data_IF_190172950157
#
_entry.id   IF_190172950157
#
_cell.length_a   1.000
_cell.length_b   1.000
_cell.length_c   1.000
_cell.angle_alpha   90.00
_cell.angle_beta   90.00
_cell.angle_gamma   90.00
#
_symmetry.space_group_name_H-M   'P 1'
#
loop_
_entity.id
_entity.type
_entity.pdbx_description
1 polymer ?
#
# COMPACT_ATOMS: atom_id res chain seq x y z
N UNK A 1 26.41 17.41 -5.53
CA UNK A 1 26.14 17.16 -6.86
C UNK A 1 24.79 17.59 -6.77
N UNK A 2 23.60 17.12 -6.30
CA UNK A 2 22.68 17.22 -6.98
C UNK A 2 21.85 18.58 -5.60
N UNK A 3 22.42 18.58 -4.46
CA UNK A 3 22.27 19.49 -3.20
C UNK A 3 22.86 20.40 -3.91
N UNK A 4 23.46 20.93 -5.03
CA UNK A 4 24.13 21.97 -5.08
C UNK A 4 23.39 22.98 -6.33
N UNK A 5 22.33 22.27 -6.35
CA UNK A 5 21.39 22.17 -7.75
C UNK A 5 20.32 22.69 -7.37
N UNK A 6 19.96 22.43 -6.09
CA UNK A 6 18.66 23.41 -5.42
C UNK A 6 18.75 23.30 -4.24
N UNK A 7 17.68 24.41 -3.70
CA UNK A 7 17.77 25.15 -2.56
C UNK A 7 17.04 24.20 -1.51
N UNK A 8 16.00 23.29 -2.16
CA UNK A 8 15.57 22.14 -1.21
C UNK A 8 15.69 21.15 -2.24
N UNK A 9 15.97 20.20 -1.17
CA UNK A 9 16.03 18.65 -1.68
C UNK A 9 14.91 17.74 -0.94
N UNK A 10 13.63 17.57 -1.88
CA UNK A 10 12.56 16.82 -1.09
C UNK A 10 12.97 15.24 -1.01
N UNK A 11 12.91 14.87 0.06
CA UNK A 11 13.23 13.34 0.88
C UNK A 11 11.70 12.29 1.28
N UNK A 12 11.81 11.53 0.96
CA UNK A 12 11.04 10.69 1.99
C UNK A 12 11.00 10.43 3.19
N UNK A 13 11.70 10.98 4.18
CA UNK A 13 11.17 11.26 5.50
C UNK A 13 12.32 11.44 6.30
N UNK A 14 12.16 11.48 7.35
CA UNK A 14 12.81 12.17 8.47
C UNK A 14 14.24 11.04 8.61
N UNK A 15 14.42 9.98 8.43
CA UNK A 15 15.99 9.56 8.77
C UNK A 15 16.79 9.22 7.59
N UNK A 16 16.05 9.43 6.45
CA UNK A 16 17.00 10.31 5.21
C UNK A 16 17.54 11.12 5.58
N UNK A 17 16.63 12.31 6.11
CA UNK A 17 17.11 13.35 6.04
C UNK A 17 18.59 13.31 6.99
N UNK A 18 18.28 12.46 8.30
CA UNK A 18 19.25 12.66 9.04
C UNK A 18 20.41 11.66 8.46
N UNK A 19 20.28 10.87 7.55
CA UNK A 19 21.42 9.83 6.65
C UNK A 19 22.25 11.12 5.81
N UNK A 20 21.33 12.36 5.33
CA UNK A 20 22.28 13.01 4.42
C UNK A 20 22.60 14.57 5.09
N UNK A 21 22.07 14.62 6.21
CA UNK A 21 22.91 15.33 6.94
C UNK A 21 24.44 15.15 8.24
N UNK A 22 24.12 13.85 8.11
CA UNK A 22 25.43 12.86 8.29
C UNK A 22 26.83 13.09 7.16
N UNK A 23 26.15 13.22 6.11
CA UNK A 23 27.08 13.36 4.60
C UNK A 23 27.28 14.73 4.14
N UNK A 24 26.97 15.83 5.46
CA UNK A 24 27.29 17.15 5.12
C UNK A 24 26.08 17.44 4.00
N UNK A 25 25.18 16.93 3.50
CA UNK A 25 24.08 18.22 2.89
C UNK A 25 22.83 18.59 3.88
N UNK A 26 22.80 19.36 3.63
CA UNK A 26 22.00 20.45 4.88
C UNK A 26 20.52 20.98 4.46
N UNK A 27 20.22 20.57 3.18
CA UNK A 27 19.26 21.34 2.32
C UNK A 27 18.12 20.16 2.46
N UNK A 28 18.20 19.07 2.47
CA UNK A 28 17.62 18.23 2.71
C UNK A 28 16.12 18.04 3.62
N UNK A 29 14.90 18.14 3.06
CA UNK A 29 13.47 18.02 4.06
C UNK A 29 12.84 16.68 3.59
N UNK A 30 12.22 16.55 4.63
CA UNK A 30 10.92 15.18 4.73
C UNK A 30 9.81 15.51 4.26
N UNK A 31 9.88 15.67 2.84
CA UNK A 31 8.19 15.49 2.08
C UNK A 31 7.57 14.53 1.77
N UNK A 32 8.23 13.34 2.24
CA UNK A 32 7.18 12.25 1.80
C UNK A 32 7.21 12.02 -0.03
N UNK A 33 6.19 11.28 -0.29
CA UNK A 33 5.63 10.82 -1.58
C UNK A 33 4.60 12.03 -2.30
N UNK A 34 4.95 12.54 -3.39
CA UNK A 34 4.09 13.40 -4.27
C UNK A 34 2.68 12.91 -4.47
N UNK A 35 2.31 11.64 -4.62
CA UNK A 35 1.76 11.08 -4.82
C UNK A 35 0.54 11.09 -3.48
N UNK A 36 0.75 11.30 -2.17
CA UNK A 36 0.29 11.72 -1.33
C UNK A 36 -0.65 12.98 -1.34
N UNK A 37 -0.24 13.84 -2.16
CA UNK A 37 -0.65 14.87 -2.06
C UNK A 37 -2.02 15.22 -3.24
N UNK A 38 -1.98 14.18 -4.14
CA UNK A 38 -3.44 14.34 -5.25
C UNK A 38 -4.82 15.13 -4.46
N UNK A 39 -4.84 14.30 -3.20
CA UNK A 39 -6.14 15.09 -2.79
C UNK A 39 -6.08 16.36 -2.03
N UNK A 40 -4.77 17.06 -2.12
CA UNK A 40 -4.71 18.28 -1.41
C UNK A 40 -4.99 18.12 0.15
N UNK A 41 -5.34 19.26 0.55
CA UNK A 41 -5.94 19.54 2.41
C UNK A 41 -7.26 18.92 2.27
N UNK A 42 -7.88 19.06 1.68
CA UNK A 42 -9.54 18.67 1.69
C UNK A 42 -9.74 17.11 1.31
N UNK A 43 -8.71 16.15 1.90
CA UNK A 43 -9.10 14.63 2.02
C UNK A 43 -10.12 14.30 2.98
N UNK A 44 -11.03 13.54 2.79
CA UNK A 44 -12.21 13.11 3.75
C UNK A 44 -12.10 11.27 2.81
N UNK A 45 -11.85 11.23 4.76
CA UNK A 45 -11.64 9.12 4.92
C UNK A 45 -12.94 8.57 5.45
N UNK A 46 -13.97 8.45 5.06
CA UNK A 46 -14.98 7.74 4.81
C UNK A 46 -14.67 6.43 5.98
N UNK A 47 -15.36 6.73 7.27
CA UNK A 47 -15.35 5.11 8.04
C UNK A 47 -16.54 4.34 8.51
N UNK A 48 -16.07 3.48 7.68
CA UNK A 48 -17.60 2.57 8.37
C UNK A 48 -17.64 2.32 9.27
N UNK A 49 -18.45 1.65 10.26
CA UNK A 49 -18.61 0.94 11.53
C UNK A 49 -17.89 -0.19 11.38
N UNK A 50 -17.27 -0.89 12.22
CA UNK A 50 -16.51 -2.47 12.64
C UNK A 50 -17.67 -3.46 12.50
N UNK A 51 -17.60 -4.41 11.61
CA UNK A 51 -18.63 -5.66 11.60
C UNK A 51 -18.11 -6.59 10.61
N UNK A 52 -18.56 -7.31 10.99
CA UNK A 52 -18.36 -8.92 9.79
C UNK A 52 -18.40 -8.61 8.99
N UNK A 53 -19.47 -8.15 8.17
CA UNK A 53 -19.57 -7.48 7.04
C UNK A 53 -18.76 -6.57 5.95
N UNK A 54 -17.61 -6.29 7.20
CA UNK A 54 -16.74 -5.49 6.47
C UNK A 54 -16.33 -5.73 5.30
N UNK A 55 -15.93 -4.52 4.04
CA UNK A 55 -15.58 -5.16 2.57
C UNK A 55 -13.97 -4.89 3.01
N UNK A 56 -12.92 -5.61 2.36
CA UNK A 56 -11.49 -5.71 2.55
C UNK A 56 -10.88 -5.20 1.51
N UNK A 57 -10.09 -4.34 1.05
CA UNK A 57 -9.40 -4.50 -0.03
C UNK A 57 -7.87 -5.09 0.60
N UNK A 58 -7.29 -6.53 -0.19
CA UNK A 58 -5.44 -6.29 0.20
C UNK A 58 -4.94 -5.79 -0.72
N UNK A 59 -3.97 -4.99 -0.98
CA UNK A 59 -3.62 -5.04 -1.63
C UNK A 59 -1.93 -5.08 -1.54
N UNK A 60 -1.43 -5.69 -2.73
CA UNK A 60 0.16 -6.14 -2.73
C UNK A 60 0.33 -7.41 -1.92
N UNK A 61 -0.30 -8.25 -1.71
CA UNK A 61 -0.30 -9.46 -0.34
C UNK A 61 -1.72 -9.72 -0.49
N UNK A 62 -1.09 -11.20 0.26
CA UNK A 62 -2.52 -12.52 0.71
C UNK A 62 -2.40 -12.62 2.18
N UNK A 63 -3.50 -12.75 2.83
CA UNK A 63 -3.53 -12.94 4.11
C UNK A 63 -4.50 -14.41 4.45
N UNK A 64 -4.17 -15.08 4.80
CA UNK A 64 -5.53 -16.29 5.39
C UNK A 64 -6.22 -15.23 6.62
N UNK A 65 -7.56 -15.07 6.15
CA UNK A 65 -8.38 -14.55 7.10
C UNK A 65 -9.53 -14.84 6.85
N UNK A 66 -10.51 -14.77 7.75
CA UNK A 66 -12.06 -14.98 7.62
C UNK A 66 -12.87 -14.38 7.34
N UNK A 67 -12.17 -12.79 6.92
CA UNK A 67 -13.19 -11.28 6.40
C UNK A 67 -13.94 -12.25 4.92
N UNK A 68 -15.29 -12.30 5.02
CA UNK A 68 -16.20 -12.80 4.21
C UNK A 68 -16.05 -11.49 2.89
N UNK A 69 -15.95 -10.77 3.14
CA UNK A 69 -16.13 -9.65 1.90
C UNK A 69 -14.58 -9.43 2.00
N UNK A 70 -13.99 -9.66 0.58
CA UNK A 70 -12.45 -9.33 0.70
C UNK A 70 -12.10 -9.17 -1.18
N UNK A 71 -11.38 -8.36 -1.97
CA UNK A 71 -10.87 -8.39 -2.79
C UNK A 71 -9.64 -8.22 -2.26
N UNK A 72 -8.75 -8.49 -3.30
CA UNK A 72 -7.31 -8.34 -3.93
C UNK A 72 -6.26 -7.39 -5.03
N UNK A 73 -6.16 -6.87 -4.69
CA UNK A 73 -5.11 -5.92 -5.70
C UNK A 73 -3.44 -6.44 -5.98
N UNK A 74 -3.56 -6.67 -7.04
CA UNK A 74 -1.95 -7.07 -7.81
C UNK A 74 -1.21 -5.68 -7.82
N UNK A 75 0.36 -5.70 -7.26
CA UNK A 75 1.28 -4.20 -7.11
C UNK A 75 2.61 -4.92 -7.51
N UNK A 76 2.77 -6.32 -7.97
CA UNK A 76 3.79 -6.87 -8.06
C UNK A 76 4.12 -7.26 -9.81
N UNK A 77 4.93 -7.03 -10.64
CA UNK A 77 4.96 -7.05 -11.95
C UNK A 77 5.45 -8.52 -11.99
N UNK A 78 6.09 -9.40 -11.02
CA UNK A 78 6.23 -10.59 -11.27
C UNK A 78 4.77 -11.39 -10.66
N UNK A 79 3.98 -10.62 -10.19
CA UNK A 79 2.19 -11.37 -10.06
C UNK A 79 1.42 -11.19 -11.79
N UNK A 80 1.65 -10.12 -11.81
CA UNK A 80 0.93 -10.06 -12.97
C UNK A 80 1.42 -10.50 -14.56
N UNK A 81 2.50 -10.68 -14.54
CA UNK A 81 3.18 -11.36 -15.44
C UNK A 81 2.95 -12.92 -15.21
N UNK A 82 2.84 -13.19 -14.29
CA UNK A 82 2.44 -14.86 -14.03
C UNK A 82 0.99 -15.02 -13.80
N UNK A 83 0.53 -14.53 -13.79
CA UNK A 83 -1.26 -14.43 -14.09
C UNK A 83 -1.39 -13.97 -15.59
N UNK A 84 -1.02 -13.14 -16.15
CA UNK A 84 -1.08 -12.32 -17.63
C UNK A 84 -0.52 -14.09 -19.02
N UNK A 85 0.54 -14.09 -18.72
CA UNK A 85 1.40 -15.52 -19.53
C UNK A 85 1.38 -16.23 -18.92
N UNK A 86 1.74 -16.85 -17.97
CA UNK A 86 1.78 -18.06 -17.38
C UNK A 86 0.10 -18.78 -16.61
N UNK A 87 -0.95 -18.22 -16.81
CA UNK A 87 -2.18 -18.69 -15.74
C UNK A 87 -1.80 -19.32 -14.65
N UNK A 88 -1.17 -18.43 -13.86
CA UNK A 88 -0.76 -18.83 -12.52
C UNK A 88 0.45 -20.22 -12.70
N UNK A 89 1.15 -20.84 -13.34
CA UNK A 89 1.61 -22.31 -13.77
C UNK A 89 3.11 -22.32 -12.74
N UNK A 90 3.78 -20.96 -13.60
CA UNK A 90 5.44 -20.88 -13.10
C UNK A 90 5.21 -20.08 -11.72
N UNK A 91 5.30 -20.30 -10.65
CA UNK A 91 5.29 -19.12 -9.77
C UNK A 91 6.84 -19.60 -9.10
N UNK A 92 8.06 -18.96 -9.22
CA UNK A 92 8.81 -18.86 -8.22
C UNK A 92 8.92 -18.34 -6.95
N UNK A 93 7.50 -18.18 -6.06
CA UNK A 93 7.70 -17.74 -5.54
C UNK A 93 7.52 -19.12 -4.32
N UNK A 94 8.03 -18.72 -2.83
CA UNK A 94 7.61 -19.64 -1.69
C UNK A 94 6.56 -20.08 -1.14
N UNK A 95 5.34 -19.60 -1.90
CA UNK A 95 3.60 -20.06 -1.61
C UNK A 95 3.28 -20.44 -2.91
N UNK A 96 2.37 -21.64 -2.68
CA UNK A 96 1.70 -22.16 -3.79
C UNK A 96 0.50 -20.95 -3.81
N UNK A 97 0.61 -20.28 -4.63
CA UNK A 97 -0.69 -19.58 -5.01
C UNK A 97 -1.45 -19.91 -6.10
N UNK A 98 -2.38 -20.50 -5.58
CA UNK A 98 -3.70 -21.24 -6.35
C UNK A 98 -4.27 -19.96 -7.14
N UNK A 99 -3.64 -20.17 -7.98
CA UNK A 99 -4.43 -18.83 -9.34
C UNK A 99 -6.04 -19.58 -9.91
N UNK A 100 -6.33 -20.31 -9.46
CA UNK A 100 -7.86 -21.06 -10.08
C UNK A 100 -8.65 -20.28 -8.86
N UNK A 101 -8.64 -20.60 -7.62
CA UNK A 101 -8.83 -19.31 -6.43
C UNK A 101 -8.98 -18.23 -6.69
N UNK A 102 -7.95 -17.39 -7.22
CA UNK A 102 -7.35 -16.39 -7.49
C UNK A 102 -8.65 -15.54 -8.63
N UNK A 103 -8.56 -16.40 -9.33
CA UNK A 103 -10.16 -16.07 -10.36
C UNK A 103 -11.35 -15.82 -10.01
N UNK A 104 -11.46 -16.54 -9.37
CA UNK A 104 -13.20 -16.66 -8.20
C UNK A 104 -13.01 -15.65 -7.26
N UNK A 105 -11.91 -15.47 -6.60
CA UNK A 105 -11.82 -14.25 -5.27
C UNK A 105 -11.39 -12.90 -5.51
N UNK A 106 -11.40 -12.35 -7.01
CA UNK A 106 -11.55 -10.86 -7.44
C UNK A 106 -10.30 -10.49 -7.41
N UNK A 107 -9.36 -11.12 -7.50
CA UNK A 107 -8.34 -10.42 -8.19
C UNK A 107 -8.27 -9.19 -9.16
N UNK A 108 -7.54 -8.12 -9.35
CA UNK A 108 -7.64 -7.06 -10.07
C UNK A 108 -6.66 -6.32 -9.91
N UNK A 109 -5.92 -5.90 -11.21
CA UNK A 109 -4.57 -5.28 -11.46
C UNK A 109 -5.09 -3.62 -12.00
N UNK A 110 -4.38 -2.79 -12.35
CA UNK A 110 -4.75 -1.37 -12.53
C UNK A 110 -3.87 -1.27 -13.25
N UNK A 111 -4.03 -0.66 -14.57
CA UNK A 111 -3.05 0.41 -15.30
C UNK A 111 -2.73 1.88 -15.29
N UNK A 112 -4.20 2.02 -14.74
CA UNK A 112 -4.31 3.56 -14.67
C UNK A 112 -4.88 3.68 -12.91
N UNK A 113 -4.49 4.64 -12.35
CA UNK A 113 -5.13 5.40 -10.94
C UNK A 113 -6.20 5.49 -10.39
N UNK A 114 -7.17 6.18 -11.93
CA UNK A 114 -8.69 6.87 -11.56
C UNK A 114 -9.33 5.64 -11.53
N UNK A 115 -9.13 3.95 -12.40
CA UNK A 115 -9.57 2.95 -12.00
C UNK A 115 -9.24 2.35 -11.14
N UNK A 116 -8.17 2.23 -10.47
CA UNK A 116 -7.48 1.87 -9.26
C UNK A 116 -8.89 2.59 -7.76
N UNK A 117 -8.14 3.36 -7.73
CA UNK A 117 -9.54 4.51 -6.88
C UNK A 117 -10.92 4.12 -6.80
N UNK A 118 -11.38 4.10 -8.18
CA UNK A 118 -12.92 3.53 -8.09
C UNK A 118 -12.77 2.43 -7.64
N UNK A 119 -11.99 1.64 -7.82
CA UNK A 119 -12.45 -0.03 -7.68
C UNK A 119 -12.24 0.22 -5.73
N UNK A 120 -10.97 0.97 -5.31
CA UNK A 120 -11.40 1.13 -3.80
C UNK A 120 -12.44 1.42 -3.13
N UNK A 121 -12.87 2.70 -3.71
CA UNK A 121 -14.85 2.88 -3.60
C UNK A 121 -15.49 2.05 -2.70
N UNK A 122 -15.28 0.72 -3.33
CA UNK A 122 -16.05 -0.48 -3.01
C UNK A 122 -15.74 -0.67 -1.59
N UNK A 123 -14.37 -0.49 -0.89
CA UNK A 123 -14.28 -1.23 0.40
C UNK A 123 -14.29 -0.18 1.17
N UNK A 124 -14.55 -0.71 2.24
CA UNK A 124 -14.64 0.36 4.02
C UNK A 124 -12.76 0.17 5.00
N UNK A 125 -12.20 -0.72 4.17
CA UNK A 125 -10.63 -0.17 4.52
C UNK A 125 -9.68 -1.28 3.23
N UNK A 126 -8.48 -0.83 3.77
CA UNK A 126 -7.26 -1.15 2.87
C UNK A 126 -6.31 -1.93 3.69
N UNK A 127 -5.95 -3.09 4.01
CA UNK A 127 -4.60 -3.61 4.43
C UNK A 127 -3.75 -4.04 3.06
N UNK A 128 -2.27 -3.38 3.61
CA UNK A 128 -1.39 -4.07 2.03
C UNK A 128 0.47 -3.77 2.91
N UNK A 129 1.18 -4.66 2.29
CA UNK A 129 2.65 -4.06 2.12
C UNK A 129 2.87 -2.72 1.64
N UNK A 130 2.76 -2.55 0.58
CA UNK A 130 3.22 -1.37 -0.26
C UNK A 130 1.99 0.07 -0.38
N UNK A 131 3.37 0.60 -0.09
CA UNK A 131 2.87 1.76 0.61
C UNK A 131 1.90 2.77 -0.39
N UNK A 132 2.19 2.72 -1.58
CA UNK A 132 1.16 3.24 -2.81
C UNK A 132 -0.11 3.00 -3.16
N UNK A 133 -0.40 1.63 -2.69
CA UNK A 133 -1.33 0.99 -2.19
C UNK A 133 -2.47 1.60 -1.06
N UNK A 134 -1.51 2.04 -0.12
CA UNK A 134 -2.43 2.82 0.86
C UNK A 134 -2.54 4.08 0.29
N UNK A 135 -1.79 4.29 -0.47
CA UNK A 135 -1.97 5.88 -0.74
C UNK A 135 -3.23 6.21 -1.39
N UNK A 136 -3.16 5.18 -2.78
CA UNK A 136 -4.47 5.18 -3.55
C UNK A 136 -5.84 5.32 -2.48
N UNK A 137 -5.81 4.48 -1.74
CA UNK A 137 -6.55 4.33 -0.92
C UNK A 137 -7.31 5.40 0.01
N UNK A 138 -6.23 6.12 0.63
CA UNK A 138 -6.32 7.22 1.21
C UNK A 138 -7.10 8.53 -0.06
N UNK A 139 -6.12 8.53 -0.81
CA UNK A 139 -7.04 9.37 -1.96
C UNK A 139 -8.21 8.75 -2.86
N UNK A 140 -8.78 8.09 -2.42
CA UNK A 140 -10.05 7.55 -3.09
C UNK A 140 -10.97 8.02 -1.57
N UNK A 141 -10.27 8.06 -0.68
CA UNK A 141 -11.56 8.39 0.35
C UNK A 141 -11.59 6.98 1.31
N UNK A 142 -10.96 6.06 1.28
CA UNK A 142 -11.23 5.15 2.05
C UNK A 142 -9.63 4.78 3.22
N UNK A 143 -10.26 4.36 3.95
CA UNK A 143 -8.77 4.14 5.25
C UNK A 143 -8.30 2.76 4.80
N UNK A 144 -6.93 3.22 5.31
CA UNK A 144 -5.70 2.67 4.60
C UNK A 144 -4.73 2.13 6.25
N UNK A 145 -4.30 0.51 6.33
CA UNK A 145 -3.49 -0.09 7.04
C UNK A 145 -2.17 -0.44 6.70
N UNK A 146 -1.30 -0.25 6.66
CA UNK A 146 -0.02 -0.50 6.19
C UNK A 146 0.89 -1.50 7.61
N UNK A 147 0.99 -2.82 6.36
CA UNK A 147 1.26 -3.98 7.14
C UNK A 147 3.18 -4.21 6.74
N UNK A 148 3.26 -4.54 7.98
CA UNK A 148 5.06 -4.69 7.58
C UNK A 148 5.67 -3.80 7.24
N UNK A 149 5.80 -2.90 7.55
CA UNK A 149 6.39 -1.60 6.22
C UNK A 149 7.91 -2.26 6.29
N UNK A 150 8.36 -2.26 4.76
CA UNK A 150 9.89 -1.75 4.91
C UNK A 150 10.23 -0.28 5.53
N UNK A 151 11.48 -0.15 5.60
CA UNK A 151 12.22 1.32 6.00
C UNK A 151 11.36 2.46 5.49
N UNK A 152 11.47 2.37 3.74
CA UNK A 152 10.73 3.22 2.97
C UNK A 152 8.98 3.87 3.40
N UNK A 153 8.62 2.24 3.67
CA UNK A 153 6.96 2.56 4.01
C UNK A 153 7.15 3.15 5.37
N UNK A 154 8.02 2.84 6.28
CA UNK A 154 8.06 3.19 7.56
C UNK A 154 8.45 5.02 7.50
N UNK A 155 9.33 5.42 6.87
CA UNK A 155 9.60 6.54 6.73
C UNK A 155 8.18 7.49 6.80
N UNK A 156 7.03 6.83 5.65
CA UNK A 156 6.62 7.51 5.04
C UNK A 156 4.80 7.51 5.62
N UNK A 157 4.78 6.23 6.46
CA UNK A 157 3.76 6.02 7.65
C UNK A 157 4.03 6.88 8.92
N UNK A 158 5.42 7.16 9.34
CA UNK A 158 5.33 7.88 10.39
C UNK A 158 5.22 9.64 10.30
N UNK A 159 5.70 10.28 8.54
CA UNK A 159 5.64 11.65 8.50
C UNK A 159 4.26 11.86 7.87
N UNK A 160 3.26 10.92 7.32
CA UNK A 160 1.80 11.47 7.08
C UNK A 160 0.39 10.90 8.15
N UNK A 161 1.50 9.96 9.32
CA UNK A 161 0.81 9.14 10.45
C UNK A 161 0.10 8.45 9.71
N UNK A 162 -0.06 7.27 9.04
CA UNK A 162 -0.56 6.52 8.05
C UNK A 162 -0.67 5.09 9.26
N UNK A 163 -1.68 4.87 9.73
CA UNK A 163 -1.98 3.35 10.35
C UNK A 163 -1.09 2.16 9.62
N UNK A 164 0.21 1.86 10.61
CA UNK A 164 0.84 0.24 10.17
C UNK A 164 1.03 -0.33 11.58
N UNK A 165 1.07 -1.57 11.23
CA UNK A 165 1.26 -2.84 11.43
C UNK A 165 2.73 -3.41 12.00
N UNK A 166 3.30 -3.07 12.74
CA UNK A 166 4.86 -3.86 12.70
C UNK A 166 5.44 -4.65 12.27
N UNK A 167 4.34 -5.70 12.76
CA UNK A 167 4.58 -7.33 12.33
C UNK A 167 3.46 -8.45 12.49
N UNK A 168 3.39 -8.76 11.01
CA UNK A 168 2.00 -9.89 11.29
C UNK A 168 2.81 -11.19 11.58
N UNK A 169 3.73 -11.71 12.17
CA UNK A 169 4.61 -12.72 12.50
C UNK A 169 3.21 -13.51 13.30
N UNK A 170 2.11 -14.54 12.46
CA UNK A 170 0.96 -15.57 12.85
C UNK A 170 -0.12 -14.78 13.09
N UNK A 171 -0.18 -13.43 12.88
CA UNK A 171 -1.46 -13.07 12.79
C UNK A 171 -2.67 -13.88 11.99
N UNK A 172 -3.72 -14.36 12.05
CA UNK A 172 -5.01 -14.60 12.11
C UNK A 172 -5.99 -13.06 11.59
N UNK A 173 -6.21 -12.34 10.88
CA UNK A 173 -6.88 -11.00 11.18
C UNK A 173 -8.34 -11.97 11.45
N UNK A 174 -8.80 -11.83 12.69
CA UNK A 174 -9.65 -12.25 13.19
C UNK A 174 -10.75 -11.29 13.41
N UNK A 175 -12.05 -10.66 12.29
CA UNK A 175 -12.70 -9.48 12.83
C UNK A 175 -13.88 -9.81 13.85
N UNK A 176 -13.18 -10.17 14.70
CA UNK A 176 -14.10 -10.26 16.50
C UNK A 176 -15.35 -8.89 16.41
#
# INVERSE_FOLDING_TARGET
FFSDKTEIMGVRGHFTVEVLNRLGIKNAEAVGCPSFFESGKNRIIEKAPFSNDLKVAFSGTFFECNIKNKGYILQDEMDLIDLLYFNGTKTNFPYEIDYKSISKNGYRAFSDIESWKKHLKKFDLTFGWRVHGAIASLNAGVPAVIINPDFRAREMTQLFKVPYMPELANMKINIK
#
